data_IF_525141549040
#
_entry.id   IF_525141549040
#
_cell.length_a   1.000
_cell.length_b   1.000
_cell.length_c   1.000
_cell.angle_alpha   90.00
_cell.angle_beta   90.00
_cell.angle_gamma   90.00
#
_symmetry.space_group_name_H-M   'P 1'
#
loop_
_entity.id
_entity.type
_entity.pdbx_description
1 polymer ?
#
# COMPACT_ATOMS: atom_id res chain seq x y z
N UNK A 1 -19.17 6.46 -12.45
CA UNK A 1 -20.23 5.35 -13.57
C UNK A 1 -20.78 6.26 -14.26
N UNK A 2 -20.34 5.60 -15.50
CA UNK A 2 -21.83 6.54 -16.40
C UNK A 2 -22.57 5.75 -17.39
N UNK A 3 -23.61 5.86 -17.90
CA UNK A 3 -24.19 5.65 -18.88
C UNK A 3 -24.54 6.14 -20.13
N UNK A 4 -23.90 5.61 -21.14
CA UNK A 4 -23.82 6.60 -22.61
C UNK A 4 -23.00 7.61 -22.13
N UNK A 5 -22.32 8.22 -21.61
CA UNK A 5 -21.13 8.73 -21.61
C UNK A 5 -21.86 9.71 -20.26
N UNK A 6 -22.83 9.61 -19.77
CA UNK A 6 -23.25 10.63 -18.91
C UNK A 6 -23.06 9.80 -17.39
N UNK A 7 -22.73 10.55 -16.19
CA UNK A 7 -22.85 10.21 -14.88
C UNK A 7 -24.43 9.77 -14.44
N UNK A 8 -24.39 8.76 -13.86
CA UNK A 8 -25.40 7.77 -13.40
C UNK A 8 -25.42 8.57 -11.66
N UNK A 9 -26.39 8.78 -11.47
CA UNK A 9 -27.01 9.89 -10.65
C UNK A 9 -26.90 8.28 -9.05
N UNK A 10 -26.48 9.02 -8.17
CA UNK A 10 -26.10 7.97 -6.80
C UNK A 10 -24.70 8.35 -6.55
N UNK A 11 -24.54 7.50 -5.28
CA UNK A 11 -23.62 7.89 -4.86
C UNK A 11 -23.22 5.63 -4.42
N UNK A 12 -22.19 5.07 -5.12
CA UNK A 12 -21.72 4.13 -5.13
C UNK A 12 -21.45 4.22 -3.50
N UNK A 13 -22.11 2.46 -2.51
CA UNK A 13 -21.39 2.05 -1.43
C UNK A 13 -20.70 1.26 -1.66
N UNK A 14 -19.59 1.06 -1.05
CA UNK A 14 -18.93 -0.10 -0.86
C UNK A 14 -19.25 -1.38 -0.79
N UNK A 15 -19.33 -2.86 -0.87
CA UNK A 15 -19.64 -3.69 -1.06
C UNK A 15 -21.12 -4.23 -1.10
N UNK A 16 -22.49 -3.14 -1.70
CA UNK A 16 -23.34 -3.41 -2.32
C UNK A 16 -23.39 -2.81 -3.90
N UNK A 17 -24.79 -3.25 -4.07
CA UNK A 17 -25.28 -3.03 -5.42
C UNK A 17 -25.25 -1.65 -5.56
N UNK A 18 -25.08 -1.16 -6.79
CA UNK A 18 -25.66 -0.09 -7.17
C UNK A 18 -26.44 -0.15 -8.30
N UNK A 19 -27.42 0.59 -7.91
CA UNK A 19 -28.90 0.77 -9.53
C UNK A 19 -29.02 1.60 -9.98
N UNK A 20 -29.37 1.13 -11.24
CA UNK A 20 -29.20 2.12 -12.41
C UNK A 20 -30.88 1.60 -13.11
N UNK A 21 -31.40 2.80 -12.74
CA UNK A 21 -33.13 2.27 -12.81
C UNK A 21 -33.49 3.44 -13.94
N UNK A 22 -33.88 2.49 -14.97
CA UNK A 22 -34.09 3.54 -16.64
C UNK A 22 -34.96 2.36 -17.40
N UNK A 23 -35.16 3.13 -18.41
CA UNK A 23 -35.66 2.53 -19.77
C UNK A 23 -34.38 1.63 -20.71
N UNK A 24 -34.19 0.90 -20.66
CA UNK A 24 -32.97 0.25 -21.46
C UNK A 24 -33.76 0.14 -22.87
N UNK A 25 -32.52 0.09 -23.61
CA UNK A 25 -32.44 0.31 -25.41
C UNK A 25 -31.15 -0.66 -25.76
N UNK A 26 -31.56 -1.26 -26.78
CA UNK A 26 -30.39 -1.26 -27.79
C UNK A 26 -29.40 -0.01 -27.98
N UNK A 27 -28.11 -0.98 -27.72
CA UNK A 27 -26.84 0.22 -27.90
C UNK A 27 -26.83 1.44 -26.81
N UNK A 28 -27.33 0.88 -25.87
CA UNK A 28 -27.01 1.38 -24.12
C UNK A 28 -25.82 0.80 -23.79
N UNK A 29 -24.98 1.50 -23.52
CA UNK A 29 -23.34 1.49 -22.72
C UNK A 29 -23.57 1.99 -21.62
N UNK A 30 -23.17 0.82 -20.46
CA UNK A 30 -22.30 0.91 -19.14
C UNK A 30 -21.01 0.96 -18.79
N UNK A 31 -20.56 1.88 -18.64
CA UNK A 31 -19.10 2.14 -17.89
C UNK A 31 -18.67 2.15 -16.51
N UNK A 32 -18.22 1.71 -16.03
CA UNK A 32 -17.48 1.19 -14.44
C UNK A 32 -16.16 1.37 -14.74
N UNK A 33 -15.73 2.50 -13.89
CA UNK A 33 -14.19 2.44 -13.82
C UNK A 33 -14.26 2.20 -12.07
N UNK A 34 -13.53 1.08 -11.58
CA UNK A 34 -12.54 0.83 -10.36
C UNK A 34 -11.37 0.92 -10.23
N UNK A 35 -10.70 2.31 -9.77
CA UNK A 35 -9.45 2.00 -9.44
C UNK A 35 -8.96 0.93 -8.60
N UNK A 36 -8.48 -0.33 -8.95
CA UNK A 36 -7.52 -0.60 -8.02
C UNK A 36 -6.38 -0.02 -7.58
N UNK A 37 -5.91 -0.37 -6.09
CA UNK A 37 -4.80 -0.45 -5.51
C UNK A 37 -4.05 -1.55 -5.50
N UNK A 38 -2.67 -1.25 -4.95
CA UNK A 38 -1.61 -2.20 -4.52
C UNK A 38 -1.92 -2.28 -3.42
N UNK A 39 -2.50 -3.36 -2.38
CA UNK A 39 -2.48 -3.00 -1.20
C UNK A 39 -2.07 -4.52 -0.55
N UNK A 40 -1.86 -4.35 1.22
CA UNK A 40 -1.68 -5.88 1.31
C UNK A 40 -2.52 -6.68 2.43
N UNK A 41 -2.92 -8.02 2.54
CA UNK A 41 -3.88 -8.64 3.80
C UNK A 41 -2.64 -9.48 4.87
N UNK A 42 -2.72 -8.89 5.94
CA UNK A 42 -2.00 -9.46 7.14
C UNK A 42 -2.51 -10.81 7.48
N UNK A 43 -1.11 -11.67 7.56
CA UNK A 43 -2.13 -12.77 8.47
C UNK A 43 -2.42 -13.16 9.72
N UNK A 44 -3.28 -13.40 10.23
CA UNK A 44 -4.27 -13.83 11.06
C UNK A 44 -3.09 -14.00 12.51
N UNK A 45 -2.19 -14.74 12.26
CA UNK A 45 -1.42 -15.57 13.19
C UNK A 45 0.08 -14.65 13.20
N UNK A 46 0.80 -14.29 12.18
CA UNK A 46 1.59 -12.94 12.15
C UNK A 46 1.42 -11.69 11.43
N UNK A 47 1.17 -10.88 12.03
CA UNK A 47 1.04 -9.55 11.27
C UNK A 47 2.28 -8.89 10.48
N UNK A 48 3.26 -9.58 10.73
CA UNK A 48 4.10 -9.48 9.55
C UNK A 48 4.73 -10.26 8.20
N UNK A 49 3.96 -11.24 8.37
CA UNK A 49 3.90 -12.06 7.13
C UNK A 49 2.23 -11.32 6.31
N UNK A 50 2.84 -10.83 4.84
CA UNK A 50 1.55 -10.17 4.46
C UNK A 50 1.71 -10.68 2.80
N UNK A 51 0.47 -11.02 2.13
CA UNK A 51 0.03 -11.15 0.82
C UNK A 51 -0.08 -9.48 0.11
N UNK A 52 0.22 -9.88 -0.68
CA UNK A 52 -0.06 -8.24 -1.61
C UNK A 52 -1.46 -8.44 -2.68
N UNK A 53 -2.40 -7.55 -3.10
CA UNK A 53 -2.99 -7.89 -4.04
C UNK A 53 -3.30 -6.35 -4.87
N UNK A 54 -3.45 -6.57 -5.86
CA UNK A 54 -3.93 -5.37 -6.86
C UNK A 54 -5.40 -5.42 -7.07
N UNK A 55 -6.29 -4.61 -6.49
CA UNK A 55 -7.68 -5.00 -6.34
C UNK A 55 -7.66 -6.08 -5.61
N UNK A 56 -8.98 -7.07 -5.97
CA UNK A 56 -8.70 -8.17 -5.68
C UNK A 56 -8.16 -9.45 -6.55
N UNK A 57 -6.71 -9.13 -7.38
CA UNK A 57 -5.91 -9.95 -8.02
C UNK A 57 -5.00 -10.24 -6.60
N UNK A 58 -4.83 -11.54 -6.06
CA UNK A 58 -3.81 -12.02 -5.20
C UNK A 58 -2.65 -12.08 -6.15
N UNK A 59 -1.12 -11.38 -5.57
CA UNK A 59 -0.14 -11.26 -5.95
C UNK A 59 0.78 -12.26 -5.62
N UNK A 60 1.67 -13.20 -6.29
CA UNK A 60 2.60 -13.50 -5.40
C UNK A 60 4.27 -13.70 -6.22
N UNK A 61 5.21 -14.05 -5.15
CA UNK A 61 6.56 -13.44 -5.39
C UNK A 61 7.01 -14.58 -6.44
N UNK A 62 7.80 -14.39 -7.42
CA UNK A 62 8.75 -15.55 -7.90
C UNK A 62 10.07 -15.00 -7.49
N UNK A 63 9.98 -16.61 -7.33
CA UNK A 63 11.51 -17.08 -6.17
C UNK A 63 11.54 -18.54 -5.85
N UNK A 64 12.70 -19.06 -6.06
CA UNK A 64 13.10 -20.47 -5.42
C UNK A 64 13.41 -20.43 -3.62
N UNK A 65 13.21 -19.64 -2.99
CA UNK A 65 14.09 -19.17 -1.76
C UNK A 65 12.99 -20.34 -0.62
N UNK A 66 13.32 -20.90 0.24
CA UNK A 66 12.69 -21.90 0.84
C UNK A 66 11.96 -21.02 2.46
N UNK A 67 12.84 -19.81 2.43
CA UNK A 67 12.48 -19.05 3.55
C UNK A 67 11.80 -18.29 3.17
N UNK A 68 10.89 -17.45 3.91
CA UNK A 68 9.80 -16.10 3.69
C UNK A 68 11.05 -14.82 3.08
N UNK A 69 10.95 -14.80 2.45
CA UNK A 69 11.20 -12.79 1.36
C UNK A 69 10.94 -11.75 2.51
N UNK A 70 11.91 -11.26 2.48
CA UNK A 70 11.59 -9.76 3.02
C UNK A 70 11.58 -8.27 2.30
N UNK A 71 10.64 -7.63 2.14
CA UNK A 71 10.28 -6.57 1.54
C UNK A 71 10.11 -4.94 2.27
N UNK A 72 10.91 -3.78 1.96
CA UNK A 72 10.59 -2.76 2.55
C UNK A 72 9.46 -2.17 1.73
N UNK A 73 7.80 -1.93 2.26
CA UNK A 73 6.53 -1.93 1.19
C UNK A 73 6.34 -0.49 1.43
N UNK A 74 6.60 0.40 2.12
CA UNK A 74 6.24 1.78 2.97
C UNK A 74 6.99 2.75 2.27
N UNK A 75 8.06 2.92 1.65
CA UNK A 75 8.96 3.29 1.24
C UNK A 75 8.79 4.46 0.41
N UNK A 76 7.86 4.37 -0.38
CA UNK A 76 7.22 5.23 -1.70
C UNK A 76 5.14 4.81 -1.43
N UNK A 77 4.56 4.67 -0.30
CA UNK A 77 3.27 4.68 -0.05
C UNK A 77 2.59 5.79 -0.61
N UNK A 78 1.89 5.77 -1.64
CA UNK A 78 0.84 6.71 -1.91
C UNK A 78 0.44 7.41 -0.38
N UNK A 79 -0.21 8.97 -0.74
CA UNK A 79 -0.93 9.47 0.57
C UNK A 79 -2.24 8.56 0.60
N UNK A 80 -2.71 8.23 -0.85
CA UNK A 80 -4.20 6.98 -0.64
C UNK A 80 -3.85 5.52 0.11
N UNK A 81 -2.56 5.53 0.72
CA UNK A 81 -2.03 4.04 0.85
C UNK A 81 -1.88 3.04 -0.09
N UNK A 82 -1.68 3.28 -1.52
CA UNK A 82 -1.77 2.59 -2.66
C UNK A 82 -0.14 2.34 -2.39
N UNK A 83 0.21 1.14 -2.13
CA UNK A 83 2.02 1.12 -2.38
C UNK A 83 2.17 0.09 -3.60
N UNK A 84 1.72 0.44 -4.67
CA UNK A 84 1.94 0.29 -6.43
C UNK A 84 3.27 1.59 -6.49
N UNK A 85 3.43 2.69 -6.06
CA UNK A 85 4.31 3.73 -6.60
C UNK A 85 5.72 2.57 -5.77
N UNK A 86 5.88 1.90 -5.16
CA UNK A 86 7.24 1.12 -4.85
C UNK A 86 7.64 0.03 -5.67
N UNK A 87 6.67 -0.16 -6.70
CA UNK A 87 6.53 -1.39 -7.36
C UNK A 87 6.88 -0.78 -9.29
N UNK A 88 7.48 -1.49 -9.87
CA UNK A 88 7.85 -1.31 -11.51
C UNK A 88 6.96 -2.37 -11.90
N UNK A 89 5.95 -1.54 -13.08
CA UNK A 89 5.72 -2.46 -14.09
C UNK A 89 6.34 -3.79 -14.65
N UNK A 90 5.79 -4.77 -15.29
CA UNK A 90 6.72 -5.30 -16.17
C UNK A 90 6.18 -5.24 -17.47
N UNK A 91 7.03 -4.76 -18.57
CA UNK A 91 6.60 -4.41 -19.57
C UNK A 91 6.08 -5.77 -20.56
N UNK A 92 5.05 -5.93 -21.40
CA UNK A 92 4.08 -6.72 -21.75
C UNK A 92 3.81 -8.00 -21.25
N UNK A 93 3.81 -8.06 -19.80
CA UNK A 93 3.11 -8.57 -18.70
C UNK A 93 2.29 -7.97 -17.98
N UNK A 94 0.75 -7.90 -18.28
CA UNK A 94 -0.19 -7.33 -17.62
C UNK A 94 -0.66 -7.53 -16.15
N UNK A 95 -0.45 -7.09 -15.24
CA UNK A 95 -0.55 -7.48 -13.57
C UNK A 95 0.59 -7.70 -13.20
N UNK A 96 1.73 -7.95 -13.92
CA UNK A 96 3.23 -8.28 -13.07
C UNK A 96 3.56 -7.26 -12.60
N UNK A 97 4.29 -7.09 -11.57
CA UNK A 97 5.22 -6.15 -10.75
C UNK A 97 6.65 -6.69 -10.57
N UNK A 98 7.30 -5.77 -10.50
CA UNK A 98 8.55 -6.17 -9.30
C UNK A 98 9.14 -5.45 -8.93
N UNK A 99 9.38 -5.56 -7.51
CA UNK A 99 10.09 -5.17 -6.30
C UNK A 99 11.00 -5.97 -5.87
N UNK A 100 12.07 -5.02 -5.78
CA UNK A 100 13.59 -5.18 -5.51
C UNK A 100 14.41 -6.57 -6.63
N UNK A 101 14.21 -6.34 -7.39
CA UNK A 101 14.46 -7.79 -8.02
C UNK A 101 13.42 -8.82 -8.46
N UNK A 102 12.47 -8.99 -7.41
CA UNK A 102 12.07 -10.03 -7.45
C UNK A 102 10.38 -9.90 -8.19
N UNK A 103 10.13 -10.15 -9.14
CA UNK A 103 8.59 -10.54 -9.83
C UNK A 103 7.79 -10.87 -8.44
N UNK A 104 6.63 -10.41 -9.00
CA UNK A 104 5.10 -10.12 -8.65
C UNK A 104 4.14 -10.38 -9.72
N UNK A 105 3.79 -11.69 -9.15
CA UNK A 105 2.64 -12.09 -10.64
C UNK A 105 1.26 -12.62 -10.10
N UNK A 106 0.24 -12.46 -10.93
CA UNK A 106 -1.12 -12.63 -10.28
C UNK A 106 -0.79 -14.64 -9.79
N UNK A 107 -1.62 -14.83 -9.00
CA UNK A 107 -1.82 -16.61 -9.04
C UNK A 107 -2.58 -17.15 -9.56
N UNK A 108 -3.58 -17.02 -9.72
CA UNK A 108 -4.57 -17.68 -10.84
C UNK A 108 -4.04 -17.71 -12.12
N UNK A 109 -2.87 -17.47 -12.11
CA UNK A 109 -2.27 -18.12 -13.66
C UNK A 109 -1.24 -19.60 -13.57
N UNK A 110 -1.63 -19.74 -12.49
CA UNK A 110 -1.26 -21.61 -11.71
C UNK A 110 -0.17 -22.46 -12.34
N UNK A 111 0.83 -21.13 -12.52
CA UNK A 111 2.07 -21.57 -13.19
C UNK A 111 2.70 -22.90 -12.07
N UNK A 112 3.96 -23.37 -13.06
CA UNK A 112 4.59 -24.52 -11.38
C UNK A 112 6.03 -23.79 -11.15
N UNK A 113 6.26 -22.40 -11.45
CA UNK A 113 6.94 -21.55 -10.87
C UNK A 113 7.31 -21.71 -9.10
N UNK A 114 8.13 -21.91 -8.44
CA UNK A 114 8.33 -21.25 -6.90
C UNK A 114 7.79 -20.16 -6.61
N UNK A 115 6.83 -20.05 -5.53
CA UNK A 115 6.25 -18.64 -5.59
C UNK A 115 6.39 -18.70 -3.81
N UNK A 116 6.26 -17.31 -3.39
CA UNK A 116 5.79 -16.91 -2.16
C UNK A 116 3.99 -16.12 -2.22
N UNK A 117 3.45 -16.92 -1.72
CA UNK A 117 2.13 -16.15 -1.44
C UNK A 117 1.93 -15.18 -0.15
N UNK A 118 2.87 -15.57 0.58
CA UNK A 118 3.31 -14.42 1.50
C UNK A 118 4.61 -14.16 2.14
N UNK A 119 5.08 -12.85 1.82
CA UNK A 119 6.52 -12.31 2.60
C UNK A 119 6.24 -11.68 3.93
N UNK A 120 7.42 -11.85 4.12
CA UNK A 120 7.63 -10.77 5.35
C UNK A 120 8.42 -9.42 5.10
N UNK A 121 7.07 -8.36 5.56
CA UNK A 121 7.44 -6.90 5.78
C UNK A 121 8.54 -6.72 6.68
N UNK A 122 9.30 -6.18 6.17
CA UNK A 122 10.93 -5.82 6.86
C UNK A 122 10.83 -4.25 6.45
N UNK A 123 11.03 -3.22 7.40
CA UNK A 123 11.20 -2.03 7.33
C UNK A 123 12.24 -1.32 8.12
N UNK A 124 13.80 -1.74 7.56
CA UNK A 124 14.93 -1.25 8.84
C UNK A 124 14.92 -0.01 9.10
N UNK A 125 14.52 0.85 8.15
CA UNK A 125 14.95 2.51 8.17
C UNK A 125 13.42 3.56 8.31
N UNK A 126 13.31 4.79 8.27
CA UNK A 126 12.24 5.36 8.18
C UNK A 126 11.99 5.91 7.08
N UNK A 127 11.67 5.62 5.83
CA UNK A 127 11.80 6.19 4.79
C UNK A 127 10.18 6.67 4.00
N UNK A 128 10.22 7.83 3.33
CA UNK A 128 8.99 8.45 3.06
C UNK A 128 9.08 9.10 1.71
N UNK A 129 8.56 8.63 0.56
CA UNK A 129 8.34 9.20 -0.55
C UNK A 129 9.67 8.88 -1.39
N UNK A 130 10.61 7.84 -1.35
CA UNK A 130 12.09 7.65 -1.40
C UNK A 130 13.10 8.51 -0.91
N UNK A 131 12.61 9.12 0.41
CA UNK A 131 13.16 9.90 1.20
C UNK A 131 13.81 9.25 2.58
N UNK A 132 15.05 9.14 2.62
CA UNK A 132 15.61 8.43 3.92
C UNK A 132 16.06 9.50 4.83
N UNK A 133 15.35 8.96 6.32
CA UNK A 133 15.37 9.89 7.33
C UNK A 133 17.26 9.48 7.99
N UNK A 134 17.58 8.23 7.79
CA UNK A 134 18.59 7.70 8.11
C UNK A 134 18.31 7.17 9.36
N UNK A 135 17.42 6.94 10.10
CA UNK A 135 16.65 6.44 11.58
C UNK A 135 15.79 4.84 11.06
N UNK A 136 16.70 4.28 12.22
CA UNK A 136 15.86 2.67 11.91
C UNK A 136 14.24 3.18 12.01
N UNK A 137 13.31 2.28 12.09
CA UNK A 137 12.09 2.04 12.38
C UNK A 137 11.97 1.52 13.82
N UNK A 138 11.52 1.82 14.88
CA UNK A 138 11.38 1.10 16.00
C UNK A 138 10.42 0.05 15.84
N UNK A 139 10.09 -0.52 17.02
CA UNK A 139 9.10 -1.37 16.93
C UNK A 139 8.76 -1.25 18.85
N UNK A 140 7.55 -1.19 18.88
CA UNK A 140 6.97 -1.89 20.31
C UNK A 140 6.87 -3.31 20.64
N UNK A 141 6.67 -3.96 21.71
CA UNK A 141 6.98 -4.96 22.03
C UNK A 141 6.07 -6.23 21.32
N UNK A 142 4.79 -5.58 21.16
CA UNK A 142 3.84 -6.47 20.09
C UNK A 142 4.30 -6.36 18.86
N UNK A 143 5.67 -5.63 18.28
CA UNK A 143 6.22 -5.84 16.95
C UNK A 143 5.36 -4.97 15.95
N UNK A 144 4.11 -3.84 16.46
CA UNK A 144 3.75 -2.80 16.00
C UNK A 144 5.00 -1.78 16.00
N UNK A 145 5.79 -1.58 14.63
CA UNK A 145 6.33 -0.14 13.84
C UNK A 145 5.88 0.91 13.88
N UNK A 146 6.45 2.04 14.00
CA UNK A 146 6.38 3.38 14.25
C UNK A 146 5.84 4.25 12.24
N UNK A 147 6.16 3.40 11.40
CA UNK A 147 5.76 3.55 10.59
C UNK A 147 4.13 2.33 9.71
N UNK A 148 4.28 1.44 11.06
CA UNK A 148 2.72 0.93 11.08
C UNK A 148 1.76 1.62 11.45
N UNK A 149 1.75 2.13 12.83
CA UNK A 149 0.74 3.79 13.52
C UNK A 149 0.72 4.86 12.37
N UNK A 150 1.84 5.24 11.48
CA UNK A 150 1.87 7.01 10.64
C UNK A 150 0.64 5.52 9.22
N UNK A 151 0.98 4.65 8.52
CA UNK A 151 0.15 4.29 7.56
C UNK A 151 -1.33 3.73 8.01
N UNK A 152 -1.63 3.30 9.13
CA UNK A 152 -2.28 3.23 9.78
C UNK A 152 -4.11 3.80 9.60
N UNK A 153 -3.60 5.44 9.45
CA UNK A 153 -4.44 6.42 9.04
C UNK A 153 -4.59 7.03 7.77
N UNK A 154 -3.69 5.74 6.78
CA UNK A 154 -4.14 6.11 5.27
C UNK A 154 -5.56 6.30 5.18
N UNK A 155 -6.38 6.75 3.96
CA UNK A 155 -5.91 7.53 3.18
C UNK A 155 -5.69 8.85 3.61
N UNK A 156 -4.92 9.30 3.52
CA UNK A 156 -4.50 11.06 3.68
C UNK A 156 -5.14 11.85 2.52
N UNK A 157 -5.76 12.99 3.20
CA UNK A 157 -6.12 14.47 2.14
C UNK A 157 -5.16 14.43 1.46
N UNK A 158 -3.92 14.86 2.04
CA UNK A 158 -2.79 15.58 1.16
C UNK A 158 -1.52 15.26 1.85
N UNK A 159 -0.23 15.66 1.85
CA UNK A 159 1.14 15.46 2.25
C UNK A 159 0.91 16.33 3.54
N UNK A 160 0.12 17.74 3.62
CA UNK A 160 -0.02 18.34 4.99
C UNK A 160 -0.72 17.76 6.18
N UNK A 161 -1.37 16.50 5.99
CA UNK A 161 -2.27 15.71 7.01
C UNK A 161 -1.57 14.24 7.19
N UNK A 162 -0.55 13.75 6.32
CA UNK A 162 0.32 12.88 6.36
C UNK A 162 1.41 13.52 7.63
N UNK A 163 2.19 14.78 7.15
CA UNK A 163 3.05 15.41 7.65
C UNK A 163 2.45 15.37 9.41
N UNK A 164 1.10 15.61 9.81
CA UNK A 164 0.49 15.67 10.98
C UNK A 164 0.43 14.79 11.72
N UNK A 165 0.02 13.37 10.83
CA UNK A 165 -0.05 12.10 11.74
C UNK A 165 1.47 11.67 11.74
N UNK A 166 2.58 12.10 11.25
CA UNK A 166 3.97 11.76 11.30
C UNK A 166 4.53 12.06 12.70
N UNK A 167 4.30 14.27 12.57
CA UNK A 167 4.85 14.10 13.87
C UNK A 167 3.45 13.99 15.15
N UNK A 168 2.42 13.76 15.00
CA UNK A 168 1.57 12.98 16.19
C UNK A 168 2.45 11.71 16.33
N UNK A 169 2.27 10.79 15.73
CA UNK A 169 3.44 9.65 16.04
C UNK A 169 4.64 10.15 16.34
N UNK A 170 5.58 10.32 16.20
CA UNK A 170 6.43 10.58 16.55
C UNK A 170 6.68 11.38 17.96
N UNK A 171 5.75 12.06 17.91
CA UNK A 171 5.47 12.48 19.52
C UNK A 171 6.06 11.60 20.60
N UNK A 172 4.39 10.70 20.44
CA UNK A 172 3.86 9.53 21.20
C UNK A 172 5.59 9.15 21.61
N UNK A 173 6.22 8.46 20.93
CA UNK A 173 7.17 7.43 20.47
C UNK A 173 8.02 8.14 21.19
N UNK A 174 8.61 9.24 20.96
CA UNK A 174 9.70 10.19 22.04
C UNK A 174 9.25 10.55 23.36
N UNK A 175 7.90 10.71 23.90
CA UNK A 175 7.29 10.83 24.91
C UNK A 175 7.52 9.22 25.63
N UNK A 176 7.17 8.43 24.84
CA UNK A 176 7.39 7.06 25.27
C UNK A 176 9.06 6.28 25.30
N UNK A 177 9.78 6.93 25.14
CA UNK A 177 11.24 6.67 25.29
C UNK A 177 11.51 5.49 24.36
N UNK A 178 11.07 5.65 23.17
CA UNK A 178 10.81 4.03 21.87
C UNK A 178 11.65 4.83 20.83
N UNK A 179 11.86 6.41 20.81
CA UNK A 179 12.52 7.16 19.97
C UNK A 179 13.37 8.63 20.07
N UNK A 180 14.35 8.53 20.16
CA UNK A 180 15.24 9.38 20.20
C UNK A 180 14.77 10.82 19.87
N UNK A 181 14.60 12.56 20.54
CA UNK A 181 14.20 13.54 20.36
C UNK A 181 14.83 14.08 19.31
N UNK A 182 15.73 14.14 19.18
CA UNK A 182 17.15 14.18 17.66
C UNK A 182 16.88 13.47 16.37
N UNK A 183 15.94 12.17 16.49
CA UNK A 183 15.87 11.29 15.41
C UNK A 183 14.53 11.43 15.01
N UNK A 184 13.36 11.59 16.03
CA UNK A 184 12.29 11.98 15.81
C UNK A 184 12.27 13.66 14.89
N UNK A 185 12.92 14.49 14.91
CA UNK A 185 13.01 15.89 14.95
C UNK A 185 13.59 15.28 12.97
N UNK A 186 14.15 14.47 12.56
CA UNK A 186 14.85 13.83 11.29
C UNK A 186 13.18 13.24 10.92
N UNK A 187 12.98 12.60 11.50
CA UNK A 187 11.87 11.59 10.46
C UNK A 187 11.01 13.03 10.41
N UNK A 188 10.32 13.88 11.26
CA UNK A 188 10.07 14.75 11.10
C UNK A 188 9.86 15.66 9.66
N UNK A 189 10.96 15.96 9.80
CA UNK A 189 11.87 16.76 8.09
C UNK A 189 11.63 16.45 7.07
N UNK A 190 12.11 15.03 7.42
CA UNK A 190 12.02 13.94 6.43
C UNK A 190 10.34 14.17 5.19
N UNK A 191 9.51 13.80 6.25
CA UNK A 191 8.40 13.44 5.47
C UNK A 191 8.24 14.65 5.19
N UNK A 192 7.95 15.92 5.59
CA UNK A 192 8.00 17.55 5.66
C UNK A 192 8.68 17.50 4.26
N UNK A 193 9.80 16.71 3.78
CA UNK A 193 10.43 17.39 2.70
C UNK A 193 10.61 16.16 1.38
N UNK A 194 9.85 14.72 1.91
CA UNK A 194 9.19 14.26 0.71
C UNK A 194 8.25 14.38 -0.03
N UNK A 195 8.45 13.83 -1.18
CA UNK A 195 7.23 13.84 -2.57
C UNK A 195 6.68 12.85 -2.24
N UNK A 196 5.30 12.94 -2.51
CA UNK A 196 4.35 12.18 -2.38
C UNK A 196 3.50 11.77 -4.10
N UNK A 197 2.93 10.56 -3.73
CA UNK A 197 2.20 10.53 -4.61
C UNK A 197 0.55 10.36 -4.22
N UNK A 198 -0.25 11.02 -4.95
CA UNK A 198 -1.05 11.57 -4.14
C UNK A 198 -2.78 10.21 -4.32
#
# INVERSE_FOLDING_TARGET
MTVNGREAGGTPVPGTYFTVSRTWRDGDVVRVTMPFRLRVEKAPDDPSLQTLFHGPVNLVARNSATTYLEFGLYRNAALSGDLLPSLAPVSGKPLHFTLDGTEFAPFHEGTEDPTHAYVRRAEPGIVFGNSDSGVANPARTDGTTLLDEVWAQAPFRGKPALVARVRTVVDAWVAGGLLGAADGAKVVRTARGATYVP
#
